data_IF_912784366091
#
_entry.id   IF_912784366091
#
_cell.length_a   1.000
_cell.length_b   1.000
_cell.length_c   1.000
_cell.angle_alpha   90.00
_cell.angle_beta   90.00
_cell.angle_gamma   90.00
#
_symmetry.space_group_name_H-M   'P 1'
#
loop_
_entity.id
_entity.type
_entity.pdbx_description
1 polymer ?
#
# COMPACT_ATOMS: atom_id res chain seq x y z
N UNK A 1 1.45 -25.52 2.47
CA UNK A 1 0.47 -24.58 1.99
C UNK A 1 1.48 -23.25 2.18
N UNK A 2 1.63 -22.35 2.19
CA UNK A 2 2.50 -21.18 2.68
C UNK A 2 2.69 -20.86 0.99
N UNK A 3 3.83 -21.82 0.56
CA UNK A 3 4.10 -21.78 -0.64
C UNK A 3 3.42 -21.56 -1.91
N UNK A 4 2.05 -22.45 -1.74
CA UNK A 4 1.25 -22.68 -3.15
C UNK A 4 0.31 -20.94 -2.68
N UNK A 5 0.23 -20.68 -1.24
CA UNK A 5 -0.79 -19.39 -1.66
C UNK A 5 0.47 -18.14 -2.28
N UNK A 6 1.73 -18.27 -1.59
CA UNK A 6 2.12 -16.92 -2.24
C UNK A 6 2.63 -17.12 -3.69
N UNK A 7 3.05 -18.11 -3.77
CA UNK A 7 3.26 -18.16 -5.49
C UNK A 7 1.76 -18.04 -6.36
N UNK A 8 0.51 -18.29 -5.80
CA UNK A 8 -0.35 -18.24 -6.98
C UNK A 8 -0.79 -16.75 -6.89
N UNK A 9 -0.41 -15.83 -6.19
CA UNK A 9 -0.72 -13.74 -6.58
C UNK A 9 -1.26 -13.54 -7.92
N UNK A 10 -0.19 -13.69 -8.44
CA UNK A 10 -0.02 -13.27 -10.03
C UNK A 10 -1.11 -14.09 -10.42
N UNK A 11 -1.68 -15.21 -10.97
CA UNK A 11 -2.81 -15.88 -11.06
C UNK A 11 -3.89 -15.20 -10.58
N UNK A 12 -4.28 -15.30 -8.87
CA UNK A 12 -4.82 -14.77 -8.03
C UNK A 12 -5.42 -13.13 -8.80
N UNK A 13 -4.58 -12.38 -9.02
CA UNK A 13 -5.09 -10.47 -9.23
C UNK A 13 -4.98 -10.85 -10.93
N UNK A 14 -4.85 -11.89 -11.59
CA UNK A 14 -4.82 -11.80 -12.89
C UNK A 14 -3.77 -10.97 -13.59
N UNK A 15 -2.66 -10.73 -13.49
CA UNK A 15 -1.38 -9.94 -13.86
C UNK A 15 0.24 -10.45 -14.06
N UNK A 16 0.36 -9.80 -14.81
CA UNK A 16 1.84 -10.87 -15.76
C UNK A 16 2.81 -10.65 -14.63
N UNK A 17 3.35 -9.42 -13.49
CA UNK A 17 4.07 -9.35 -12.24
C UNK A 17 3.65 -8.74 -11.34
N UNK A 18 3.43 -9.24 -10.36
CA UNK A 18 3.73 -8.45 -8.73
C UNK A 18 4.49 -7.77 -8.43
N UNK A 19 5.88 -7.94 -9.32
CA UNK A 19 7.11 -7.18 -8.58
C UNK A 19 6.89 -5.84 -9.52
N UNK A 20 6.09 -5.64 -10.76
CA UNK A 20 5.71 -4.39 -11.18
C UNK A 20 4.91 -3.91 -10.84
N UNK A 21 3.92 -4.88 -9.93
CA UNK A 21 2.76 -3.60 -9.20
C UNK A 21 3.12 -3.26 -8.35
N UNK A 22 4.42 -3.85 -7.00
CA UNK A 22 5.00 -3.74 -6.06
C UNK A 22 5.21 -1.92 -6.09
N UNK A 23 6.23 -1.82 -7.54
CA UNK A 23 6.66 -0.72 -7.65
C UNK A 23 5.66 0.27 -8.10
N UNK A 24 4.58 0.45 -8.65
CA UNK A 24 4.04 0.97 -9.25
C UNK A 24 3.69 2.20 -8.39
N UNK A 25 3.59 3.80 -8.59
CA UNK A 25 3.11 4.68 -7.98
C UNK A 25 1.91 4.53 -7.71
N UNK A 26 1.55 4.66 -6.39
CA UNK A 26 -0.20 4.67 -5.88
C UNK A 26 -0.71 5.85 -6.09
N UNK A 27 -0.03 7.17 -6.12
CA UNK A 27 -0.85 8.60 -6.47
C UNK A 27 -1.02 9.09 -8.10
N UNK A 28 -1.39 8.17 -8.61
CA UNK A 28 -1.93 8.40 -10.03
C UNK A 28 -3.37 7.69 -10.07
N UNK A 29 -4.03 8.51 -11.07
CA UNK A 29 -5.16 8.48 -11.77
C UNK A 29 -5.67 7.02 -12.09
N UNK A 30 -4.55 6.64 -12.91
CA UNK A 30 -4.42 5.21 -13.51
C UNK A 30 -4.15 3.83 -12.68
N UNK A 31 -3.64 4.13 -11.91
CA UNK A 31 -3.35 3.52 -10.24
C UNK A 31 -4.57 3.11 -9.92
N UNK A 32 -5.68 4.44 -9.24
CA UNK A 32 -6.49 4.38 -8.75
C UNK A 32 -7.75 3.26 -9.50
N UNK A 33 -8.05 3.70 -10.71
CA UNK A 33 -8.76 3.29 -11.53
C UNK A 33 -8.61 1.77 -12.19
N UNK A 34 -7.30 1.89 -12.72
CA UNK A 34 -6.84 0.34 -13.02
C UNK A 34 -6.52 -0.78 -12.07
N UNK A 35 -5.80 -0.43 -10.98
CA UNK A 35 -5.92 -1.06 -9.58
C UNK A 35 -6.40 -1.40 -8.79
N UNK A 36 -6.71 -0.32 -8.04
CA UNK A 36 -7.11 -0.27 -6.59
C UNK A 36 -8.69 -0.70 -6.99
N UNK A 37 -9.41 0.03 -7.61
CA UNK A 37 -10.93 -0.18 -8.08
C UNK A 37 -10.78 -1.86 -8.30
N UNK A 38 -10.56 -1.83 -9.87
CA UNK A 38 -10.28 -2.90 -10.66
C UNK A 38 -10.51 -4.24 -9.76
N UNK A 39 -9.40 -4.57 -8.74
CA UNK A 39 -8.99 -5.65 -8.24
C UNK A 39 -9.15 -5.47 -6.57
N UNK A 40 -9.65 -4.61 -6.18
CA UNK A 40 -10.85 -4.14 -4.79
C UNK A 40 -10.91 -5.96 -4.16
N UNK A 41 -11.90 -6.94 -5.10
CA UNK A 41 -11.93 -8.05 -4.54
C UNK A 41 -10.86 -9.07 -4.29
N UNK A 42 -10.31 -9.45 -5.27
CA UNK A 42 -9.26 -10.04 -5.62
C UNK A 42 -7.82 -9.99 -4.55
N UNK A 43 -7.88 -8.22 -4.38
CA UNK A 43 -7.06 -7.91 -3.10
C UNK A 43 -7.68 -7.66 -1.87
N UNK A 44 -8.62 -8.38 -1.75
CA UNK A 44 -9.23 -8.50 0.02
C UNK A 44 -9.36 -10.42 -0.42
N UNK A 45 -9.14 -11.17 -1.29
CA UNK A 45 -8.30 -12.13 -1.54
C UNK A 45 -6.93 -12.70 -1.13
N UNK A 46 -6.30 -11.74 -1.72
CA UNK A 46 -4.75 -11.86 -1.79
C UNK A 46 -4.44 -11.68 -0.41
N UNK A 47 -4.87 -10.35 0.56
CA UNK A 47 -5.12 -10.54 1.97
C UNK A 47 -5.19 -11.67 3.02
N UNK A 48 -6.43 -11.90 2.88
CA UNK A 48 -7.11 -13.59 3.56
C UNK A 48 -5.84 -14.22 3.32
N UNK A 49 -5.62 -14.62 1.77
CA UNK A 49 -4.40 -15.52 1.76
C UNK A 49 -2.78 -15.79 2.02
N UNK A 50 -2.83 -13.74 2.31
CA UNK A 50 -1.34 -14.49 3.08
C UNK A 50 -1.37 -13.85 4.29
N UNK A 51 -2.65 -13.26 5.35
CA UNK A 51 -2.60 -13.54 6.51
C UNK A 51 -2.44 -15.31 6.76
N UNK A 52 -3.09 -16.22 6.24
CA UNK A 52 -3.25 -17.31 6.79
C UNK A 52 -1.46 -18.02 6.56
N UNK A 53 -0.78 -17.52 4.93
CA UNK A 53 0.32 -18.32 5.20
C UNK A 53 1.57 -17.52 6.06
N UNK A 54 1.04 -16.50 6.74
CA UNK A 54 1.84 -15.42 7.96
C UNK A 54 1.79 -16.55 8.90
N UNK A 55 0.39 -16.74 9.50
CA UNK A 55 -0.03 -17.10 10.59
C UNK A 55 0.44 -19.06 10.16
N UNK A 56 0.76 -19.26 8.66
CA UNK A 56 1.70 -20.87 9.07
C UNK A 56 2.77 -20.51 8.77
N UNK A 57 3.35 -19.72 8.55
CA UNK A 57 5.07 -19.66 8.62
C UNK A 57 5.46 -19.57 9.94
N UNK A 58 4.51 -18.40 10.72
CA UNK A 58 5.01 -18.28 12.36
C UNK A 58 4.89 -19.82 13.77
N UNK A 59 3.95 -20.73 12.80
CA UNK A 59 3.76 -21.59 13.34
C UNK A 59 4.80 -22.78 12.97
N UNK A 60 4.80 -23.00 11.77
CA UNK A 60 6.33 -23.72 11.42
C UNK A 60 7.54 -23.06 11.90
N UNK A 61 7.82 -22.30 11.84
CA UNK A 61 9.22 -21.65 12.38
C UNK A 61 9.26 -21.71 13.82
N UNK A 62 8.33 -22.04 14.62
CA UNK A 62 8.70 -22.41 16.25
C UNK A 62 9.12 -23.90 16.23
N UNK A 63 8.89 -24.56 15.11
CA UNK A 63 8.96 -25.74 14.85
C UNK A 63 10.65 -26.42 13.89
N UNK A 64 10.45 -25.73 13.34
CA UNK A 64 11.63 -25.87 12.71
C UNK A 64 12.82 -25.64 12.66
N UNK A 65 13.63 -27.04 12.62
CA UNK A 65 15.23 -27.19 12.88
C UNK A 65 15.94 -26.64 11.30
N UNK A 66 15.61 -27.14 10.66
CA UNK A 66 16.60 -26.83 9.14
C UNK A 66 15.35 -25.57 8.41
N UNK A 67 16.54 -25.26 7.31
CA UNK A 67 15.83 -24.17 6.05
C UNK A 67 14.89 -23.00 6.61
N UNK A 68 15.46 -22.83 7.85
CA UNK A 68 15.05 -21.37 8.30
C UNK A 68 15.48 -20.27 7.70
N UNK A 69 16.33 -19.78 6.61
CA UNK A 69 16.56 -19.10 5.56
C UNK A 69 15.30 -19.16 4.76
N UNK A 70 14.84 -20.39 3.73
CA UNK A 70 13.52 -20.66 3.03
C UNK A 70 12.06 -20.25 3.82
N UNK A 71 12.50 -20.52 5.52
CA UNK A 71 10.84 -19.63 6.28
C UNK A 71 11.32 -18.18 6.46
N UNK A 72 12.55 -17.60 6.29
CA UNK A 72 12.37 -16.32 6.32
C UNK A 72 12.24 -15.95 4.86
N UNK A 73 12.61 -15.85 3.70
CA UNK A 73 12.34 -15.59 2.54
C UNK A 73 11.03 -15.66 1.92
N UNK A 74 9.95 -16.64 2.73
CA UNK A 74 8.78 -16.79 2.08
C UNK A 74 8.21 -15.54 3.33
N UNK A 75 8.70 -15.65 4.78
CA UNK A 75 7.80 -14.66 5.48
C UNK A 75 8.20 -13.06 4.51
N UNK A 76 8.97 -12.66 4.16
CA UNK A 76 9.09 -11.60 3.31
C UNK A 76 8.68 -11.12 2.12
N UNK A 77 8.09 -12.40 1.63
CA UNK A 77 7.46 -12.63 0.05
C UNK A 77 5.97 -12.33 0.54
N UNK A 78 5.49 -12.74 2.06
CA UNK A 78 4.30 -12.24 2.39
C UNK A 78 4.19 -10.98 2.68
N UNK A 79 4.75 -10.22 3.38
CA UNK A 79 5.31 -8.77 4.41
C UNK A 79 5.12 -7.87 2.58
N UNK A 80 5.68 -8.47 1.79
CA UNK A 80 5.43 -7.84 1.02
C UNK A 80 4.21 -7.59 -0.26
N UNK A 81 3.44 -9.08 -0.22
CA UNK A 81 1.91 -9.44 -0.54
C UNK A 81 1.30 -7.98 0.16
N UNK A 82 1.48 -8.74 1.61
CA UNK A 82 0.46 -8.04 2.24
C UNK A 82 0.25 -6.67 2.55
N UNK A 83 1.66 -5.35 2.53
CA UNK A 83 1.82 -4.30 2.18
C UNK A 83 1.12 -3.86 0.77
N UNK A 84 1.36 -4.50 -0.07
CA UNK A 84 0.91 -4.51 -1.54
C UNK A 84 -0.71 -4.17 -1.66
N UNK A 85 -0.92 -5.36 -0.85
CA UNK A 85 -2.55 -5.74 -0.59
C UNK A 85 -3.15 -4.08 0.02
N UNK A 86 -2.30 -4.04 1.03
CA UNK A 86 -2.95 -2.85 2.21
C UNK A 86 -2.72 -1.21 1.41
N UNK A 87 -1.73 -1.27 0.66
CA UNK A 87 -1.88 -0.39 -0.31
C UNK A 87 -3.07 0.17 -1.17
N UNK A 88 -3.19 -1.28 -1.97
CA UNK A 88 -4.61 -0.83 -2.55
C UNK A 88 -5.84 -0.77 -1.90
N UNK A 89 -6.14 -1.09 -0.89
CA UNK A 89 -6.99 -0.83 0.26
C UNK A 89 -7.34 0.53 0.82
N UNK A 90 -5.44 0.89 0.97
CA UNK A 90 -5.79 2.34 1.51
C UNK A 90 -6.02 3.49 1.13
N UNK A 91 -5.67 3.24 -0.90
CA UNK A 91 -5.60 4.22 -2.34
C UNK A 91 -7.42 3.93 -2.01
N UNK A 92 -8.08 3.33 -2.43
CA UNK A 92 -9.42 3.36 -2.32
C UNK A 92 -10.24 3.86 -1.42
N UNK A 93 -9.87 3.95 -0.24
CA UNK A 93 -10.65 4.41 0.92
C UNK A 93 -10.33 5.85 0.81
N UNK A 94 -8.79 6.34 0.87
CA UNK A 94 -8.61 7.94 0.75
C UNK A 94 -9.07 8.54 -0.71
N UNK A 95 -9.06 7.67 -1.64
CA UNK A 95 -10.54 8.06 -3.05
C UNK A 95 -11.79 8.35 -2.50
N UNK A 96 -12.15 7.30 -1.97
CA UNK A 96 -13.74 7.58 -1.42
C UNK A 96 -14.05 8.70 -0.70
N UNK A 97 -13.21 8.56 0.73
CA UNK A 97 -13.07 9.69 1.45
C UNK A 97 -12.80 10.96 1.43
N UNK A 98 -12.10 11.78 0.38
CA UNK A 98 -11.51 12.51 -0.26
C UNK A 98 -12.59 12.74 -1.19
N UNK A 99 -13.16 12.36 -2.24
CA UNK A 99 -14.34 12.96 -2.78
C UNK A 99 -15.70 13.17 -2.63
N UNK A 100 -15.81 12.19 -1.32
CA UNK A 100 -17.17 12.66 -0.53
C UNK A 100 -17.22 13.83 0.19
N UNK A 101 -15.96 14.57 0.35
CA UNK A 101 -15.41 15.47 1.74
C UNK A 101 -15.62 17.00 0.19
N UNK A 102 -14.90 16.43 -0.47
CA UNK A 102 -14.84 17.31 -2.00
C UNK A 102 -16.09 17.92 -2.27
N UNK A 103 -17.10 16.85 -2.15
CA UNK A 103 -18.04 17.00 -2.95
C UNK A 103 -19.79 18.06 -1.91
N UNK A 104 -18.92 17.62 -0.79
CA UNK A 104 -19.83 18.30 0.34
C UNK A 104 -19.05 19.55 1.14
N UNK A 105 -18.38 20.23 0.69
CA UNK A 105 -17.72 21.29 1.58
C UNK A 105 -18.69 22.49 2.11
N UNK A 106 -20.14 22.43 1.54
CA UNK A 106 -21.16 22.82 2.31
C UNK A 106 -21.71 22.72 3.16
N UNK A 107 -21.27 20.98 3.80
CA UNK A 107 -22.25 20.27 4.56
C UNK A 107 -21.34 19.96 6.07
N UNK A 108 -21.62 20.74 6.77
CA UNK A 108 -20.87 21.17 8.42
C UNK A 108 -20.59 19.39 8.72
N UNK A 109 -21.54 18.59 8.45
CA UNK A 109 -20.88 16.88 8.82
C UNK A 109 -20.48 16.31 8.48
N UNK A 110 -20.77 16.43 7.15
CA UNK A 110 -19.42 15.69 6.16
C UNK A 110 -18.36 16.96 6.08
N UNK A 111 -17.83 17.90 6.11
CA UNK A 111 -16.37 18.70 6.10
C UNK A 111 -16.10 17.91 7.75
N UNK A 112 -17.29 17.89 8.85
CA UNK A 112 -16.38 16.93 10.06
C UNK A 112 -15.99 15.63 10.29
N UNK A 113 -16.69 15.23 9.18
CA UNK A 113 -16.65 14.20 9.12
C UNK A 113 -14.67 13.50 8.25
N UNK A 114 -14.46 14.73 7.58
CA UNK A 114 -13.57 14.78 6.69
C UNK A 114 -12.16 15.15 7.74
N UNK A 115 -12.33 15.45 8.62
CA UNK A 115 -11.21 15.98 9.36
C UNK A 115 -10.77 14.47 10.53
N UNK A 116 -12.02 14.08 11.18
CA UNK A 116 -12.08 13.17 11.34
C UNK A 116 -10.93 12.06 10.37
N UNK A 117 -11.90 11.74 9.69
CA UNK A 117 -10.76 10.53 8.56
C UNK A 117 -9.61 10.88 8.10
N UNK A 118 -9.29 12.38 7.93
CA UNK A 118 -7.84 12.73 7.50
C UNK A 118 -6.86 12.46 8.59
N UNK A 119 -7.25 12.63 10.11
CA UNK A 119 -5.87 11.64 10.72
C UNK A 119 -6.06 10.29 10.46
N UNK A 120 -7.41 9.63 10.50
CA UNK A 120 -6.46 8.23 10.02
C UNK A 120 -6.39 7.85 8.64
N UNK A 121 -6.82 8.93 7.55
CA UNK A 121 -5.68 8.57 6.08
C UNK A 121 -4.47 9.24 6.25
N UNK A 122 -3.97 10.20 7.17
CA UNK A 122 -2.90 10.73 7.18
C UNK A 122 -2.11 9.67 7.50
N UNK A 123 -2.30 8.96 9.47
CA UNK A 123 -1.51 7.90 9.34
C UNK A 123 -1.80 6.91 8.55
N UNK A 124 -2.44 6.36 7.93
CA UNK A 124 -2.41 5.40 7.02
C UNK A 124 -1.47 5.65 6.19
N UNK A 125 -1.06 6.60 5.77
CA UNK A 125 0.25 7.16 4.38
C UNK A 125 1.27 6.88 5.18
N UNK A 126 1.13 7.29 6.10
CA UNK A 126 2.63 7.27 7.10
C UNK A 126 2.79 5.79 7.57
N UNK A 127 1.87 4.99 7.94
CA UNK A 127 2.22 3.30 8.17
C UNK A 127 2.88 2.67 7.04
N UNK A 128 2.13 3.16 5.75
CA UNK A 128 2.58 2.53 4.29
C UNK A 128 4.38 2.55 4.17
N UNK A 129 4.67 4.27 4.35
CA UNK A 129 6.25 4.48 4.29
C UNK A 129 6.96 4.12 5.62
N UNK A 130 6.68 3.50 6.20
CA UNK A 130 7.18 2.84 7.77
C UNK A 130 7.22 1.29 7.68
N UNK A 131 5.79 0.72 7.50
CA UNK A 131 6.68 -0.59 6.20
C UNK A 131 7.26 -0.57 5.27
N UNK A 132 7.21 0.06 4.42
CA UNK A 132 8.19 0.11 3.31
C UNK A 132 9.94 0.22 3.46
N UNK A 133 9.80 1.25 4.61
CA UNK A 133 10.94 0.74 5.60
C UNK A 133 11.72 -0.32 6.33
N UNK A 134 10.52 -0.96 7.00
CA UNK A 134 11.00 -2.40 7.42
C UNK A 134 11.13 -3.18 6.62
N UNK A 135 10.89 -3.10 5.35
CA UNK A 135 10.68 -4.52 4.07
C UNK A 135 11.97 -3.77 3.67
N UNK A 136 12.07 -2.72 3.48
CA UNK A 136 13.92 -2.10 3.05
C UNK A 136 15.06 -2.78 3.19
N UNK A 137 14.96 -2.60 5.04
CA UNK A 137 15.73 -3.83 5.49
C UNK A 137 16.03 -5.03 6.03
N UNK A 138 14.06 -5.41 6.02
CA UNK A 138 14.33 -6.92 5.78
C UNK A 138 14.96 -7.72 4.56
N UNK A 139 15.11 -6.73 3.01
CA UNK A 139 15.85 -6.81 2.02
C UNK A 139 16.99 -6.86 2.08
N UNK A 140 17.64 -5.64 2.42
CA UNK A 140 18.84 -5.78 2.89
C UNK A 140 19.56 -6.61 3.66
N UNK A 141 18.92 -7.15 4.79
CA UNK A 141 19.42 -8.10 5.61
C UNK A 141 19.62 -9.47 4.99
N UNK A 142 18.60 -10.25 3.58
CA UNK A 142 18.51 -11.35 3.26
C UNK A 142 19.64 -10.95 2.02
N UNK A 143 19.87 -9.79 1.07
CA UNK A 143 20.32 -9.70 0.24
C UNK A 143 21.87 -10.35 1.18
N UNK A 144 22.18 -9.55 2.12
CA UNK A 144 24.21 -9.64 2.54
C UNK A 144 23.97 -10.98 3.30
N UNK A 145 23.19 -11.71 3.28
CA UNK A 145 23.47 -12.98 3.54
C UNK A 145 24.01 -14.02 2.35
N UNK A 146 23.24 -13.85 1.16
CA UNK A 146 23.39 -14.74 0.07
C UNK A 146 24.23 -13.83 -0.89
N UNK A 147 24.19 -12.78 -0.83
CA UNK A 147 24.92 -12.17 -2.33
C UNK A 147 25.73 -11.01 -2.40
N UNK A 148 26.67 -10.89 -2.55
CA UNK A 148 27.74 -9.49 -2.89
C UNK A 148 26.47 -8.48 -2.73
N UNK A 149 27.28 -7.14 -2.18
CA UNK A 149 26.70 -6.03 -2.25
C UNK A 149 26.52 -5.19 -3.58
N UNK A 150 27.09 -5.87 -4.67
CA UNK A 150 26.98 -5.17 -6.42
C UNK A 150 24.79 -5.62 -6.62
N UNK A 151 24.62 -4.51 -6.77
CA UNK A 151 23.83 -3.70 -7.17
C UNK A 151 21.98 -3.66 -6.13
N UNK A 152 22.84 -3.62 -4.69
CA UNK A 152 21.93 -3.79 -3.73
C UNK A 152 21.19 -2.66 -3.29
N UNK A 153 21.90 -1.51 -3.37
CA UNK A 153 22.02 0.00 -3.42
C UNK A 153 21.06 0.17 -4.61
N UNK A 154 20.77 -0.13 -5.58
CA UNK A 154 19.80 0.04 -6.68
C UNK A 154 18.23 0.00 -6.56
N UNK A 155 18.15 -1.15 -5.92
CA UNK A 155 16.94 -2.06 -5.58
C UNK A 155 16.38 -1.00 -3.84
N UNK A 156 17.49 -0.97 -3.18
CA UNK A 156 17.29 -0.01 -1.56
C UNK A 156 16.87 1.60 -2.25
N UNK A 157 17.07 1.89 -3.46
CA UNK A 157 17.18 2.93 -3.45
C UNK A 157 15.49 3.46 -4.29
N UNK A 158 15.21 2.17 -4.67
CA UNK A 158 13.91 2.09 -5.25
C UNK A 158 12.88 2.13 -4.14
N UNK A 159 12.94 1.35 -2.91
CA UNK A 159 11.94 1.48 -1.60
C UNK A 159 12.38 3.35 -0.91
N UNK A 160 13.54 3.44 -1.43
CA UNK A 160 13.55 5.45 -0.68
C UNK A 160 13.01 6.22 -1.49
N UNK A 161 12.53 5.71 -2.89
CA UNK A 161 11.76 6.30 -3.53
C UNK A 161 10.57 6.34 -3.24
N UNK A 162 10.21 5.36 -3.15
CA UNK A 162 8.63 4.64 -2.52
C UNK A 162 8.24 5.42 -1.09
N UNK A 163 9.29 5.62 -0.66
CA UNK A 163 8.92 5.73 0.99
C UNK A 163 8.92 7.36 1.21
N UNK A 164 9.72 7.96 0.10
CA UNK A 164 9.52 9.82 -0.30
C UNK A 164 8.40 10.04 -0.74
N UNK A 165 7.79 9.38 -1.67
CA UNK A 165 6.25 9.27 -2.45
C UNK A 165 5.05 9.45 -1.35
N UNK A 166 5.21 8.66 -0.18
CA UNK A 166 4.81 8.74 0.67
C UNK A 166 4.03 9.53 1.31
N UNK A 167 5.37 9.71 2.22
CA UNK A 167 5.35 11.01 2.59
C UNK A 167 5.23 12.19 2.41
N UNK A 168 6.16 12.42 1.06
CA UNK A 168 5.62 14.05 0.58
C UNK A 168 4.01 13.64 0.34
N UNK A 169 3.04 13.08 -0.26
CA UNK A 169 1.58 12.74 0.10
C UNK A 169 1.05 12.97 1.08
N UNK A 170 1.84 12.55 2.21
CA UNK A 170 1.07 12.33 3.51
C UNK A 170 1.32 14.34 4.02
N UNK A 171 2.15 14.57 3.73
CA UNK A 171 2.61 16.19 4.02
C UNK A 171 1.61 17.14 3.02
N UNK A 172 1.53 16.63 1.81
CA UNK A 172 0.64 17.37 0.58
C UNK A 172 -0.90 17.27 1.58
N UNK A 173 -1.85 16.26 2.37
CA UNK A 173 -2.47 15.79 2.75
C UNK A 173 -2.97 17.13 3.96
N UNK A 174 -1.73 16.95 4.75
CA UNK A 174 -1.64 17.97 5.88
C UNK A 174 -2.09 19.10 5.81
N UNK A 175 -1.08 19.70 4.62
CA UNK A 175 -1.06 21.12 4.07
C UNK A 175 -2.54 21.27 3.83
N UNK A 176 -3.18 20.64 2.46
CA UNK A 176 -4.56 20.93 2.12
C UNK A 176 -5.43 20.75 3.12
N UNK A 177 -5.53 20.16 4.31
CA UNK A 177 -5.86 20.37 5.50
C UNK A 177 -6.40 21.44 6.10
N UNK A 178 -4.74 21.77 6.42
CA UNK A 178 -5.17 23.56 7.19
C UNK A 178 -5.40 24.03 6.66
N UNK A 179 -5.29 24.74 4.92
CA UNK A 179 -5.80 25.38 3.79
C UNK A 179 -7.17 25.47 4.16
N UNK A 180 -7.91 24.03 3.97
CA UNK A 180 -9.33 23.90 4.09
C UNK A 180 -10.11 24.61 5.60
N UNK A 181 -8.99 24.42 6.69
CA UNK A 181 -9.54 24.62 7.79
C UNK A 181 -9.44 26.40 8.06
N UNK A 182 -8.42 27.42 7.24
CA UNK A 182 -9.21 28.71 6.57
C UNK A 182 -9.99 29.42 6.12
N UNK A 183 -9.80 28.29 4.62
CA UNK A 183 -10.53 28.84 3.28
C UNK A 183 -12.00 28.41 3.09
N UNK A 184 -11.69 26.76 3.71
CA UNK A 184 -12.88 26.07 3.38
C UNK A 184 -13.11 25.38 1.83
N UNK A 185 -11.99 25.39 1.16
CA UNK A 185 -11.74 24.96 0.28
C UNK A 185 -10.63 23.30 0.31
N UNK A 186 -10.80 22.58 -0.50
CA UNK A 186 -9.80 21.56 -0.53
C UNK A 186 -9.48 21.64 -2.25
N UNK A 187 -7.98 21.02 -2.23
CA UNK A 187 -7.40 20.86 -4.00
C UNK A 187 -8.84 19.49 -4.33
N UNK A 188 -8.53 20.10 -5.99
CA UNK A 188 -9.26 18.88 -6.29
C UNK A 188 -8.84 17.83 -6.15
N UNK A 189 -9.58 16.25 -6.04
CA UNK A 189 -8.91 15.04 -5.73
C UNK A 189 -7.99 14.38 -6.88
N UNK A 190 -8.29 14.84 -7.87
CA UNK A 190 -6.89 14.59 -9.47
C UNK A 190 -5.93 15.11 -8.69
N UNK A 191 -5.27 16.22 -7.58
CA UNK A 191 -4.07 16.44 -7.33
C UNK A 191 -3.42 15.43 -6.81
N UNK A 192 -3.96 14.42 -6.45
CA UNK A 192 -3.63 13.83 -5.43
C UNK A 192 -3.64 12.05 -6.09
N UNK A 193 -3.69 11.97 -7.55
CA UNK A 193 -3.82 10.98 -8.24
C UNK A 193 -4.87 10.19 -8.06
N UNK A 194 -6.50 10.82 -7.23
CA UNK A 194 -7.58 9.80 -6.62
C UNK A 194 -8.58 9.34 -7.58
N UNK A 195 -8.12 9.33 -9.04
CA UNK A 195 -8.96 9.02 -10.01
C UNK A 195 -9.97 9.37 -10.20
N UNK A 196 -10.79 9.02 -11.01
CA UNK A 196 -12.15 9.24 -11.70
C UNK A 196 -13.16 9.54 -10.10
N UNK A 197 -14.40 9.85 -10.11
CA UNK A 197 -15.26 9.95 -8.83
C UNK A 197 -15.76 8.83 -8.55
N UNK A 198 -15.72 8.29 -7.33
CA UNK A 198 -16.04 6.38 -7.53
C UNK A 198 -17.93 6.64 -7.45
N UNK A 199 -18.27 5.57 -8.20
CA UNK A 199 -19.38 5.50 -8.84
C UNK A 199 -19.72 6.08 -9.76
N UNK A 200 -18.89 7.31 -10.71
CA UNK A 200 -19.12 7.79 -11.76
C UNK A 200 -19.13 6.64 -12.91
N UNK A 201 -19.42 5.90 -13.39
CA UNK A 201 -19.40 5.21 -14.85
C UNK A 201 -19.14 6.36 -15.65
N UNK A 202 -18.24 5.98 -16.98
CA UNK A 202 -18.27 6.51 -18.32
C UNK A 202 -19.63 6.19 -19.35
#
# INVERSE_FOLDING_TARGET
KATHSLGGVNTLLGISSSDQLFWRDPFTDDFQDAVARKLEEKTRQLRLAVERAEETLLRERAQAHRNQQTLDAMRFAAERFDHMGRRMQVMEKFSGDYWDAYLNLGDKRRARALRRYTGGVYNALREMAEELSQLRESYREQWLRENRSFWLESVLARYDLAISRWLSRSKQLEEALREYEQSSTLPPPLEFGLGARPGQKD
#
